data_IF_771383335473
#
_entry.id   IF_771383335473
#
_cell.length_a   1.000
_cell.length_b   1.000
_cell.length_c   1.000
_cell.angle_alpha   90.00
_cell.angle_beta   90.00
_cell.angle_gamma   90.00
#
_symmetry.space_group_name_H-M   'P 1'
#
loop_
_entity.id
_entity.type
_entity.pdbx_description
1 polymer ?
#
# COMPACT_ATOMS: atom_id res chain seq x y z
N UNK A 1 10.30 -1.53 -13.61
CA UNK A 1 9.08 -0.01 -14.54
C UNK A 1 7.79 -0.06 -13.45
N UNK A 2 7.47 1.16 -13.25
CA UNK A 2 6.14 1.07 -13.01
C UNK A 2 5.30 1.40 -14.01
N UNK A 3 4.21 0.67 -13.63
CA UNK A 3 2.96 1.04 -14.30
C UNK A 3 1.81 1.39 -14.11
N UNK A 4 1.58 2.90 -14.02
CA UNK A 4 -0.04 3.02 -13.81
C UNK A 4 -1.41 2.60 -14.17
N UNK A 5 -0.56 1.70 -15.28
CA UNK A 5 -2.05 0.97 -15.59
C UNK A 5 -2.48 -0.41 -15.03
N UNK A 6 -1.51 -0.85 -14.09
CA UNK A 6 -1.21 -1.96 -13.28
C UNK A 6 -1.94 -1.54 -12.10
N UNK A 7 -1.64 -0.13 -11.66
CA UNK A 7 -2.23 0.43 -10.30
C UNK A 7 -0.44 0.54 -9.40
N UNK A 8 0.45 0.26 -10.33
CA UNK A 8 2.03 0.25 -9.66
C UNK A 8 2.31 1.99 -9.04
N UNK A 9 3.02 1.44 -7.77
CA UNK A 9 3.35 2.70 -6.81
C UNK A 9 4.75 2.61 -6.85
N UNK A 10 5.63 3.61 -7.09
CA UNK A 10 6.83 3.53 -6.69
C UNK A 10 7.12 4.34 -5.15
N UNK A 11 7.94 3.59 -4.41
CA UNK A 11 8.65 4.61 -3.64
C UNK A 11 10.34 3.96 -3.23
N UNK A 12 10.81 4.91 -2.65
CA UNK A 12 12.02 4.35 -2.33
C UNK A 12 12.39 4.13 -0.90
N UNK A 13 12.49 2.81 -0.30
CA UNK A 13 12.95 2.23 0.72
C UNK A 13 14.15 1.74 1.31
N UNK A 14 14.82 2.40 2.04
CA UNK A 14 16.24 2.27 2.04
C UNK A 14 17.27 2.49 0.97
N UNK A 15 17.09 3.97 0.41
CA UNK A 15 17.90 4.00 -0.77
C UNK A 15 17.67 3.04 -1.77
N UNK A 16 16.70 2.01 -1.47
CA UNK A 16 16.19 1.83 -3.03
C UNK A 16 14.79 1.61 -3.72
N UNK A 17 14.70 2.18 -5.01
CA UNK A 17 13.29 1.94 -5.37
C UNK A 17 12.84 0.81 -5.73
N UNK A 18 11.96 1.09 -5.26
CA UNK A 18 10.93 -0.52 -4.85
C UNK A 18 9.42 -0.28 -6.09
N UNK A 19 8.72 -0.60 -6.03
CA UNK A 19 7.67 -1.36 -6.99
C UNK A 19 6.21 -1.45 -5.92
N UNK A 20 5.34 -1.26 -5.41
CA UNK A 20 3.92 -1.75 -4.47
C UNK A 20 2.72 -1.41 -6.18
N UNK A 21 2.34 -2.75 -5.78
CA UNK A 21 0.37 -2.72 -6.55
C UNK A 21 -0.14 -3.46 -4.92
N UNK A 22 -1.62 -3.33 -5.68
CA UNK A 22 -2.53 -4.11 -4.61
C UNK A 22 -3.29 -5.27 -5.93
N UNK A 23 -3.11 -6.33 -5.54
CA UNK A 23 -3.54 -7.60 -6.21
C UNK A 23 -5.01 -7.53 -5.49
N UNK A 24 -5.84 -8.43 -5.84
CA UNK A 24 -6.81 -9.18 -5.14
C UNK A 24 -6.28 -10.13 -3.88
N UNK A 25 -5.22 -10.79 -4.33
CA UNK A 25 -4.76 -11.33 -3.11
C UNK A 25 -4.34 -10.20 -2.28
N UNK A 26 -3.47 -9.44 -2.77
CA UNK A 26 -3.06 -8.20 -1.30
C UNK A 26 -4.19 -7.56 -0.76
N UNK A 27 -5.20 -7.18 -1.40
CA UNK A 27 -6.65 -7.03 -0.44
C UNK A 27 -7.17 -7.54 0.31
N UNK A 28 -7.37 -9.23 -0.47
CA UNK A 28 -7.99 -9.84 0.89
C UNK A 28 -6.90 -10.14 1.72
N UNK A 29 -5.89 -10.17 2.12
CA UNK A 29 -4.84 -10.11 2.98
C UNK A 29 -5.21 -8.65 3.90
N UNK A 30 -5.14 -7.53 3.43
CA UNK A 30 -5.31 -6.47 3.81
C UNK A 30 -7.04 -6.53 4.81
N UNK A 31 -7.84 -6.77 4.07
CA UNK A 31 -8.82 -6.80 4.90
C UNK A 31 -9.33 -7.91 6.34
N UNK A 32 -8.37 -9.14 6.18
CA UNK A 32 -7.95 -9.88 7.12
C UNK A 32 -7.27 -9.32 8.23
N UNK A 33 -6.26 -8.46 7.68
CA UNK A 33 -5.11 -7.97 8.78
C UNK A 33 -5.23 -6.86 9.27
N UNK A 34 -6.53 -6.25 8.74
CA UNK A 34 -7.65 -4.80 9.56
C UNK A 34 -8.54 -5.04 9.75
N UNK A 35 -9.28 -6.24 9.66
CA UNK A 35 -10.91 -6.85 9.93
C UNK A 35 -11.64 -5.88 9.38
N UNK A 36 -11.56 -6.32 8.30
CA UNK A 36 -12.08 -4.73 7.33
C UNK A 36 -13.50 -5.94 6.43
N UNK A 37 -14.38 -6.01 6.95
CA UNK A 37 -15.56 -6.61 5.99
C UNK A 37 -15.29 -6.86 4.68
N UNK A 38 -14.79 -5.82 4.00
CA UNK A 38 -15.12 -5.63 2.68
C UNK A 38 -14.43 -4.51 1.91
N UNK A 39 -14.19 -4.70 0.58
CA UNK A 39 -13.18 -3.73 -0.14
C UNK A 39 -13.66 -2.00 0.06
N UNK A 40 -15.09 -2.16 0.27
CA UNK A 40 -15.60 -0.78 0.52
C UNK A 40 -15.41 -0.21 1.36
N UNK A 41 -15.52 -0.97 2.76
CA UNK A 41 -15.22 -0.75 4.25
C UNK A 41 -13.50 -0.44 3.94
N UNK A 42 -12.89 -1.51 4.02
CA UNK A 42 -11.34 -0.85 3.14
C UNK A 42 -10.89 0.41 2.58
N UNK A 43 -11.73 0.65 1.52
CA UNK A 43 -11.54 2.33 1.38
C UNK A 43 -12.25 3.10 2.00
N UNK A 44 -13.44 3.43 2.49
CA UNK A 44 -13.97 4.31 3.79
C UNK A 44 -12.94 4.21 4.36
N UNK A 45 -12.48 3.57 5.18
CA UNK A 45 -11.23 3.74 6.23
C UNK A 45 -10.45 5.04 6.24
N UNK A 46 -9.71 4.33 4.64
CA UNK A 46 -8.31 5.50 4.09
C UNK A 46 -9.24 6.65 3.63
N UNK A 47 -10.26 6.92 3.44
CA UNK A 47 -10.97 8.30 2.67
C UNK A 47 -11.64 8.92 3.65
N UNK A 48 -12.00 8.16 4.72
CA UNK A 48 -12.36 8.88 6.17
C UNK A 48 -11.00 9.25 6.76
N UNK A 49 -9.85 9.53 6.61
CA UNK A 49 -8.61 9.62 6.89
C UNK A 49 -8.73 8.99 8.84
N UNK A 50 -9.70 7.28 8.42
CA UNK A 50 -9.66 6.36 10.04
C UNK A 50 -8.42 5.69 9.78
N UNK A 51 -6.89 6.05 9.40
CA UNK A 51 -6.32 4.91 9.69
C UNK A 51 -4.87 5.39 10.06
N UNK A 52 -4.57 4.48 11.20
CA UNK A 52 -3.21 4.67 11.98
C UNK A 52 -1.52 4.21 11.27
N UNK A 53 -0.87 4.72 11.65
CA UNK A 53 0.73 4.16 10.84
C UNK A 53 0.55 2.80 10.81
N UNK A 54 0.42 2.01 11.50
CA UNK A 54 0.06 0.59 11.32
C UNK A 54 -0.41 0.50 10.09
N UNK A 55 -1.72 0.75 10.17
CA UNK A 55 -2.37 0.85 8.60
C UNK A 55 -1.75 1.13 7.00
N UNK A 56 -0.77 2.36 7.99
CA UNK A 56 0.10 2.57 6.54
C UNK A 56 0.99 1.06 6.35
N UNK A 57 1.16 0.60 7.30
CA UNK A 57 2.40 -0.22 7.17
C UNK A 57 1.91 -1.28 6.52
N UNK A 58 0.94 -1.74 7.06
CA UNK A 58 0.46 -3.06 6.84
C UNK A 58 0.04 -2.98 5.22
N UNK A 59 -0.36 -1.70 4.62
CA UNK A 59 -0.76 -1.93 3.22
C UNK A 59 0.36 -1.18 2.31
N UNK A 60 1.70 -0.62 2.69
CA UNK A 60 2.63 -0.75 2.14
C UNK A 60 3.40 -1.97 2.36
N UNK A 61 3.54 -2.99 2.92
CA UNK A 61 4.23 -3.96 3.38
C UNK A 61 3.43 -5.05 2.14
N UNK A 62 1.80 -4.66 1.97
CA UNK A 62 1.15 -5.89 1.16
C UNK A 62 1.10 -5.23 -0.26
N UNK A 63 1.72 -4.01 -0.61
CA UNK A 63 1.50 -3.69 -1.63
C UNK A 63 3.22 -4.38 -2.28
N UNK A 64 4.44 -4.04 -1.79
CA UNK A 64 5.29 -4.18 -2.06
C UNK A 64 5.61 -5.71 -1.99
N UNK A 65 5.15 -6.52 -1.67
CA UNK A 65 5.05 -8.23 -1.75
C UNK A 65 4.49 -7.98 -2.75
N UNK A 66 3.47 -7.69 -3.16
CA UNK A 66 3.05 -7.70 -4.65
C UNK A 66 3.58 -7.81 -5.54
N UNK A 67 4.32 -6.17 -5.27
CA UNK A 67 5.66 -5.81 -6.52
C UNK A 67 6.88 -6.65 -6.79
N UNK A 68 6.36 -7.68 -5.53
CA UNK A 68 8.13 -8.21 -5.77
C UNK A 68 9.09 -8.16 -4.61
N UNK A 69 8.82 -7.12 -3.80
CA UNK A 69 9.76 -6.86 -2.93
C UNK A 69 9.82 -7.70 -1.49
N UNK A 70 10.08 -8.82 -0.93
CA UNK A 70 10.30 -9.62 0.31
C UNK A 70 10.08 -8.61 1.71
N UNK A 71 9.26 -8.12 2.25
CA UNK A 71 8.82 -7.37 3.15
C UNK A 71 7.93 -7.84 4.18
N UNK A 72 8.01 -7.55 5.53
CA UNK A 72 6.74 -7.64 6.42
C UNK A 72 6.79 -6.05 6.61
N UNK A 73 5.67 -6.08 7.34
CA UNK A 73 5.05 -4.49 7.91
C UNK A 73 6.48 -4.67 9.65
N UNK A 74 6.79 -5.42 9.76
CA UNK A 74 7.31 -5.09 11.00
C UNK A 74 8.82 -4.75 10.27
N UNK A 75 9.40 -5.44 9.46
CA UNK A 75 10.62 -4.86 8.53
C UNK A 75 10.72 -3.44 8.36
N UNK A 76 9.54 -3.38 7.37
CA UNK A 76 9.09 -1.76 6.88
C UNK A 76 9.58 -0.69 7.88
N UNK A 77 8.64 -0.90 9.19
CA UNK A 77 8.52 -0.28 10.08
C UNK A 77 10.40 0.54 10.95
N UNK A 78 11.00 -0.60 10.30
CA UNK A 78 12.50 -0.11 10.98
C UNK A 78 13.28 1.01 9.40
N UNK A 79 12.35 0.60 8.39
CA UNK A 79 13.42 0.72 6.64
C UNK A 79 13.58 2.47 7.21
N UNK A 80 13.71 3.21 6.00
CA UNK A 80 13.88 4.41 5.84
C UNK A 80 13.14 4.80 4.44
N UNK A 81 12.09 5.30 4.44
CA UNK A 81 11.14 5.53 3.44
C UNK A 81 11.14 7.33 3.21
N UNK A 82 12.18 7.21 1.96
CA UNK A 82 12.39 8.80 1.03
C UNK A 82 11.08 9.80 1.11
N UNK A 83 11.33 10.77 2.01
CA UNK A 83 9.88 11.60 2.44
C UNK A 83 9.41 11.45 3.43
N UNK A 84 9.73 10.32 4.17
CA UNK A 84 9.37 10.34 5.32
C UNK A 84 7.64 9.79 5.34
N UNK A 85 7.06 9.43 6.60
CA UNK A 85 5.67 9.35 7.04
C UNK A 85 4.65 10.15 5.82
N UNK A 86 5.01 11.39 5.49
CA UNK A 86 4.30 11.93 4.80
C UNK A 86 4.32 10.95 3.24
N UNK A 87 5.36 10.93 2.91
CA UNK A 87 5.68 10.44 1.54
C UNK A 87 5.00 8.73 1.31
N UNK A 88 5.34 8.24 2.58
CA UNK A 88 4.77 6.41 3.11
C UNK A 88 2.60 6.76 2.97
N UNK A 89 1.93 8.07 3.17
CA UNK A 89 0.58 7.69 3.55
C UNK A 89 0.56 8.05 1.85
N UNK A 90 1.06 9.19 1.51
CA UNK A 90 0.31 9.57 0.27
C UNK A 90 0.77 8.04 -1.04
N UNK A 91 2.14 7.25 -0.56
CA UNK A 91 1.88 6.43 -1.76
C UNK A 91 0.79 4.90 -0.97
N UNK A 92 -0.03 5.16 0.03
CA UNK A 92 -1.04 4.46 0.34
C UNK A 92 -1.82 4.35 -0.47
N UNK A 93 -2.06 5.91 -0.10
CA UNK A 93 -3.36 6.47 -0.55
C UNK A 93 -3.19 5.92 -2.51
N UNK A 94 -2.25 6.46 -3.00
CA UNK A 94 -1.94 6.10 -4.31
C UNK A 94 -2.48 4.97 -4.44
N UNK A 95 -1.79 3.65 -3.78
CA UNK A 95 -2.27 2.26 -4.07
C UNK A 95 -3.91 2.10 -4.14
N UNK A 96 -4.10 2.52 -2.75
CA UNK A 96 -5.76 2.22 -2.82
C UNK A 96 -6.51 2.71 -4.20
N UNK A 97 -6.26 4.44 -4.60
CA UNK A 97 -6.42 4.86 -5.56
C UNK A 97 -6.46 4.33 -6.91
N UNK A 98 -5.62 3.69 -7.57
CA UNK A 98 -5.52 3.19 -8.44
C UNK A 98 -5.61 1.95 -8.15
N UNK A 99 -6.14 1.13 -7.75
CA UNK A 99 -6.56 -0.09 -7.09
C UNK A 99 -8.11 -0.14 -7.81
N UNK A 100 -8.59 0.81 -7.45
CA UNK A 100 -10.17 0.97 -7.73
C UNK A 100 -10.26 2.00 -8.91
N UNK A 101 -9.49 2.17 -10.11
CA UNK A 101 -9.46 2.79 -11.15
C UNK A 101 -10.01 1.98 -12.01
N UNK A 102 -11.29 1.94 -13.27
CA UNK A 102 -11.79 1.23 -14.25
C UNK A 102 -11.67 2.00 -15.59
N UNK A 103 -10.51 0.92 -15.90
CA UNK A 103 -10.25 0.92 -17.28
C UNK A 103 -11.06 1.59 -18.28
N UNK A 104 -11.38 3.10 -18.64
CA UNK A 104 -12.34 3.55 -19.91
C UNK A 104 -12.11 2.53 -21.35
#
# INVERSE_FOLDING_TARGET
>A
MVNRWRGDVALVVNGQRRVARLTLGALAELEDALEEPSLVALVERFEGHRFSSRDVLLLLAAGLRAGGTEVSAETLAQAEIEGGPVAASQAAAALLARAFVVPV
#
